data_IF_630778218517
#
_entry.id   IF_630778218517
#
_cell.length_a   1.000
_cell.length_b   1.000
_cell.length_c   1.000
_cell.angle_alpha   90.00
_cell.angle_beta   90.00
_cell.angle_gamma   90.00
#
_symmetry.space_group_name_H-M   'P 1'
#
loop_
_entity.id
_entity.type
_entity.pdbx_description
1 polymer ?
#
# COMPACT_ATOMS: atom_id res chain seq x y z
N UNK A 1 84.49 39.06 -57.33
CA UNK A 1 83.46 37.16 -57.89
C UNK A 1 82.79 37.28 -56.24
N UNK A 2 81.25 37.55 -56.89
CA UNK A 2 80.37 37.66 -56.00
C UNK A 2 79.58 36.72 -55.04
N UNK A 3 79.65 37.01 -53.89
CA UNK A 3 78.45 35.57 -52.89
C UNK A 3 77.43 36.15 -53.04
N UNK A 4 76.01 35.58 -53.67
CA UNK A 4 74.55 36.13 -53.36
C UNK A 4 74.21 35.30 -51.87
N UNK A 5 74.02 36.61 -51.28
CA UNK A 5 73.07 36.07 -49.48
C UNK A 5 71.40 35.80 -50.55
N UNK A 6 70.91 34.86 -50.62
CA UNK A 6 69.49 34.56 -50.39
C UNK A 6 69.16 34.23 -49.13
N UNK A 7 68.74 35.36 -48.31
CA UNK A 7 67.75 35.62 -47.46
C UNK A 7 66.00 35.02 -48.15
N UNK A 8 65.79 34.07 -48.12
CA UNK A 8 64.26 33.86 -48.35
C UNK A 8 63.19 34.42 -47.20
N UNK A 9 62.75 35.04 -47.89
CA UNK A 9 61.05 36.02 -47.30
C UNK A 9 60.06 35.40 -46.51
N UNK A 10 60.20 35.17 -45.43
CA UNK A 10 59.02 34.16 -44.81
C UNK A 10 57.90 34.42 -45.13
N UNK A 11 56.93 33.65 -45.45
CA UNK A 11 55.80 33.82 -45.63
C UNK A 11 54.73 34.26 -44.62
N UNK A 12 54.11 35.78 -44.45
CA UNK A 12 52.73 36.26 -44.06
C UNK A 12 52.32 35.07 -43.38
N UNK A 13 51.75 34.94 -42.34
CA UNK A 13 50.64 34.14 -41.83
C UNK A 13 49.35 34.86 -42.06
N UNK A 14 48.24 34.57 -42.76
CA UNK A 14 46.93 35.19 -43.13
C UNK A 14 46.37 35.38 -41.56
N UNK A 15 45.47 36.59 -41.23
CA UNK A 15 44.65 36.67 -40.16
C UNK A 15 44.00 35.86 -39.93
N UNK A 16 43.78 35.75 -38.51
CA UNK A 16 43.20 34.90 -37.80
C UNK A 16 41.33 35.04 -37.91
N UNK A 17 40.60 33.56 -38.49
CA UNK A 17 39.18 34.00 -38.72
C UNK A 17 38.59 34.88 -37.83
N UNK A 18 38.03 36.18 -38.06
CA UNK A 18 36.74 36.71 -36.83
C UNK A 18 36.46 35.71 -36.45
N UNK A 19 36.39 36.01 -34.71
CA UNK A 19 35.92 35.32 -33.28
C UNK A 19 34.29 35.41 -33.97
N UNK A 20 33.80 34.04 -33.58
CA UNK A 20 32.30 33.42 -34.41
C UNK A 20 31.85 34.73 -33.25
N UNK A 21 30.74 35.95 -33.37
CA UNK A 21 29.90 36.61 -32.78
C UNK A 21 29.25 35.67 -31.93
N UNK A 22 29.21 36.03 -30.45
CA UNK A 22 28.71 35.54 -29.25
C UNK A 22 26.89 34.66 -30.17
N UNK A 23 26.98 33.76 -29.87
CA UNK A 23 25.06 33.09 -29.58
C UNK A 23 24.37 34.13 -28.88
N UNK A 24 23.79 34.55 -29.72
CA UNK A 24 22.43 35.86 -29.04
C UNK A 24 21.80 34.66 -28.10
N UNK A 25 21.67 35.10 -26.62
CA UNK A 25 20.93 33.99 -25.97
C UNK A 25 19.81 34.73 -26.76
N UNK A 26 18.34 33.67 -26.79
CA UNK A 26 17.77 33.69 -26.51
C UNK A 26 16.64 34.88 -25.91
N UNK A 27 15.89 35.56 -26.10
CA UNK A 27 15.31 36.44 -25.56
C UNK A 27 13.46 35.88 -24.92
N UNK A 28 13.22 35.01 -24.24
CA UNK A 28 12.35 34.42 -23.93
C UNK A 28 10.97 35.49 -23.93
N UNK A 29 10.22 35.69 -24.28
CA UNK A 29 8.91 36.53 -23.81
C UNK A 29 8.54 36.36 -22.53
N UNK A 30 8.77 37.36 -21.23
CA UNK A 30 8.24 37.19 -20.18
C UNK A 30 6.74 36.50 -20.14
N UNK A 31 6.62 34.81 -19.53
CA UNK A 31 5.03 34.58 -18.76
C UNK A 31 4.14 35.26 -18.80
N UNK A 32 2.75 35.04 -19.39
CA UNK A 32 2.01 35.64 -18.41
C UNK A 32 1.58 34.91 -16.90
N UNK A 33 0.68 35.91 -16.23
CA UNK A 33 0.34 35.50 -14.81
C UNK A 33 -0.18 34.31 -15.05
N UNK A 34 -1.23 34.24 -16.22
CA UNK A 34 -1.60 32.39 -16.39
C UNK A 34 -1.02 31.73 -16.45
N UNK A 35 0.27 32.15 -17.04
CA UNK A 35 1.28 30.68 -17.58
C UNK A 35 2.19 30.96 -16.17
N UNK A 36 2.35 31.59 -15.48
CA UNK A 36 3.17 31.18 -14.01
C UNK A 36 2.28 30.38 -13.34
N UNK A 37 1.07 30.52 -13.17
CA UNK A 37 -0.12 29.95 -12.46
C UNK A 37 -0.12 27.99 -12.55
N UNK A 38 -0.30 27.97 -14.31
CA UNK A 38 -0.16 26.94 -14.67
C UNK A 38 0.68 25.79 -14.91
N UNK A 39 1.71 26.80 -14.55
CA UNK A 39 3.26 26.07 -14.47
C UNK A 39 3.12 25.43 -13.13
N UNK A 40 2.45 26.37 -12.46
CA UNK A 40 3.19 26.24 -10.35
C UNK A 40 2.33 25.15 -10.43
N UNK A 41 1.11 24.87 -10.59
CA UNK A 41 -0.10 23.89 -10.52
C UNK A 41 0.54 22.42 -11.23
N UNK A 42 1.15 22.36 -12.55
CA UNK A 42 1.37 21.81 -12.89
C UNK A 42 2.38 21.17 -12.64
N UNK A 43 3.43 21.72 -11.95
CA UNK A 43 4.86 20.96 -10.81
C UNK A 43 4.25 20.56 -9.84
N UNK A 44 3.28 21.15 -8.92
CA UNK A 44 2.52 20.68 -7.65
C UNK A 44 2.07 19.57 -8.03
N UNK A 45 1.20 19.16 -9.02
CA UNK A 45 0.45 17.68 -9.51
C UNK A 45 1.51 16.73 -9.57
N UNK A 46 2.76 17.21 -10.41
CA UNK A 46 3.88 16.20 -10.53
C UNK A 46 4.25 15.67 -9.57
N UNK A 47 4.70 16.79 -8.58
CA UNK A 47 5.28 16.15 -7.70
C UNK A 47 4.30 15.12 -6.40
N UNK A 48 3.49 15.58 -6.52
CA UNK A 48 2.19 15.23 -5.68
C UNK A 48 2.40 13.45 -6.23
N UNK A 49 1.97 13.40 -7.56
CA UNK A 49 1.90 12.10 -8.48
C UNK A 49 3.51 11.40 -8.11
N UNK A 50 4.56 12.12 -8.38
CA UNK A 50 5.65 11.34 -7.50
C UNK A 50 5.61 11.26 -6.41
N UNK A 51 5.59 11.76 -5.21
CA UNK A 51 5.45 11.04 -3.73
C UNK A 51 4.24 10.01 -3.77
N UNK A 52 3.57 10.17 -4.36
CA UNK A 52 2.50 8.94 -4.10
C UNK A 52 3.02 7.79 -4.68
N UNK A 53 3.35 7.78 -6.09
CA UNK A 53 4.67 6.70 -6.37
C UNK A 53 5.60 6.19 -5.83
N UNK A 54 6.50 6.92 -5.54
CA UNK A 54 6.72 6.48 -4.27
C UNK A 54 6.38 6.11 -3.05
N UNK A 55 5.52 6.50 -2.66
CA UNK A 55 4.63 6.14 -1.51
C UNK A 55 4.16 4.60 -1.46
N UNK A 56 3.66 4.32 -2.85
CA UNK A 56 2.62 3.19 -3.38
C UNK A 56 3.99 2.33 -3.31
N UNK A 57 4.68 2.79 -4.44
CA UNK A 57 6.00 1.48 -4.58
C UNK A 57 6.78 1.25 -3.66
N UNK A 58 7.49 1.70 -2.53
CA UNK A 58 8.78 1.64 -1.93
C UNK A 58 8.63 2.02 -0.48
N UNK A 59 8.08 2.95 0.03
CA UNK A 59 7.56 3.26 1.62
C UNK A 59 6.73 2.22 2.27
N UNK A 60 5.75 1.83 1.48
CA UNK A 60 4.55 1.45 1.86
C UNK A 60 4.77 -0.49 2.23
N UNK A 61 5.91 -0.61 1.66
CA UNK A 61 6.43 -2.24 1.77
C UNK A 61 7.28 -1.82 2.99
N UNK A 62 7.98 -0.76 3.86
CA UNK A 62 8.79 -0.76 4.60
C UNK A 62 7.78 -0.13 5.36
N UNK A 63 6.47 0.59 5.47
CA UNK A 63 5.34 0.67 6.71
C UNK A 63 4.70 -0.89 6.92
N UNK A 64 4.67 -2.17 5.91
CA UNK A 64 3.87 -3.60 6.31
C UNK A 64 4.82 -4.07 6.77
N UNK A 65 5.99 -3.87 7.00
CA UNK A 65 7.13 -4.55 7.51
C UNK A 65 7.49 -4.20 9.13
N UNK A 66 7.40 -2.92 9.49
CA UNK A 66 6.82 -2.38 10.07
C UNK A 66 5.85 -2.59 11.31
N UNK A 67 4.49 -2.27 10.77
CA UNK A 67 3.50 -2.51 11.03
C UNK A 67 3.00 -4.50 11.29
N UNK A 68 3.96 -5.32 10.67
CA UNK A 68 3.43 -7.13 10.92
C UNK A 68 4.63 -6.94 12.31
N UNK A 69 5.81 -6.37 12.30
CA UNK A 69 6.80 -6.66 13.19
C UNK A 69 6.31 -6.36 15.06
N UNK A 70 5.28 -4.97 14.72
CA UNK A 70 4.45 -4.30 15.89
C UNK A 70 3.29 -5.61 15.64
N UNK A 71 2.62 -5.94 15.00
CA UNK A 71 1.26 -7.34 15.20
C UNK A 71 1.95 -8.32 15.80
N UNK A 72 2.98 -8.57 15.24
CA UNK A 72 3.76 -10.42 16.11
C UNK A 72 3.99 -9.98 17.17
N UNK A 73 4.50 -8.72 17.91
CA UNK A 73 4.93 -8.92 19.10
C UNK A 73 4.38 -8.70 20.17
N UNK A 74 2.87 -8.03 19.73
CA UNK A 74 1.22 -8.01 20.24
C UNK A 74 0.68 -9.19 20.38
N UNK A 75 0.86 -9.65 19.11
CA UNK A 75 -0.05 -10.93 19.64
C UNK A 75 1.20 -12.23 20.30
N UNK A 76 1.98 -12.27 19.61
CA UNK A 76 2.98 -13.41 20.82
C UNK A 76 2.83 -12.82 22.32
N UNK A 77 3.08 -11.79 22.57
CA UNK A 77 2.12 -11.32 24.22
C UNK A 77 1.24 -11.49 24.19
N UNK A 78 -0.01 -11.33 23.76
CA UNK A 78 -1.56 -12.47 23.63
C UNK A 78 -1.59 -13.60 24.10
N UNK A 79 -0.81 -14.02 23.17
CA UNK A 79 -0.68 -15.99 23.01
C UNK A 79 0.37 -16.60 24.24
N UNK A 80 1.51 -15.64 24.59
CA UNK A 80 1.98 -15.70 26.06
C UNK A 80 1.17 -15.83 27.62
N UNK A 81 0.42 -14.99 27.28
CA UNK A 81 -0.32 -14.54 28.52
C UNK A 81 -1.89 -15.07 28.23
N UNK A 82 -2.29 -16.09 27.38
CA UNK A 82 -3.52 -16.76 27.29
C UNK A 82 -4.35 -15.98 27.08
N UNK A 83 -4.23 -14.32 26.61
CA UNK A 83 -5.41 -13.17 26.24
C UNK A 83 -5.87 -13.41 24.83
N UNK A 84 -5.11 -13.88 23.51
CA UNK A 84 -5.43 -14.16 22.30
C UNK A 84 -6.71 -14.12 21.80
N UNK A 85 -7.25 -12.90 21.36
CA UNK A 85 -9.11 -13.65 20.94
C UNK A 85 -9.16 -14.74 20.33
N UNK A 86 -10.40 -15.00 20.65
CA UNK A 86 -11.20 -16.81 20.11
C UNK A 86 -12.80 -16.07 19.37
N UNK A 87 -13.21 -15.36 19.82
CA UNK A 87 -14.56 -15.14 19.10
C UNK A 87 -13.93 -13.30 18.73
N UNK A 88 -15.53 -12.94 18.40
CA UNK A 88 -15.37 -11.55 17.64
C UNK A 88 -14.79 -10.24 19.03
N UNK A 89 -14.65 -10.29 20.80
CA UNK A 89 -14.83 -10.24 21.54
C UNK A 89 -12.87 -10.42 21.71
N UNK A 90 -12.38 -9.80 22.65
CA UNK A 90 -11.25 -9.65 23.38
C UNK A 90 -11.34 -10.56 24.83
N UNK A 91 -10.32 -10.67 25.32
CA UNK A 91 -10.38 -11.35 26.72
C UNK A 91 -11.15 -11.20 27.40
N UNK A 92 -11.68 -9.72 27.49
CA UNK A 92 -12.65 -8.95 28.27
C UNK A 92 -14.16 -8.52 27.86
N UNK A 93 -14.47 -9.56 26.89
CA UNK A 93 -15.95 -9.47 25.76
C UNK A 93 -15.80 -8.13 25.52
N UNK A 94 -15.13 -7.56 25.59
CA UNK A 94 -14.90 -5.94 24.39
C UNK A 94 -15.32 -6.53 22.92
N UNK A 95 -15.60 -5.47 22.05
CA UNK A 95 -15.64 -6.07 20.72
C UNK A 95 -14.40 -5.59 20.04
N UNK A 96 -13.61 -6.65 19.26
CA UNK A 96 -12.29 -6.32 18.93
C UNK A 96 -11.95 -4.84 17.86
N UNK A 97 -11.00 -4.33 18.25
CA UNK A 97 -10.53 -3.22 17.07
C UNK A 97 -10.42 -4.06 15.69
N UNK A 98 -10.71 -2.70 15.21
CA UNK A 98 -10.30 -3.17 13.50
C UNK A 98 -8.55 -3.18 13.55
N UNK A 99 -7.66 -3.92 13.28
CA UNK A 99 -6.26 -4.09 13.20
C UNK A 99 -5.76 -4.56 14.48
N UNK A 100 -7.00 -5.31 15.49
CA UNK A 100 -6.04 -6.00 16.35
C UNK A 100 -6.04 -7.86 15.69
N UNK A 101 -4.81 -8.20 15.91
CA UNK A 101 -4.34 -9.36 15.69
C UNK A 101 -5.30 -10.36 16.08
N UNK A 102 -5.63 -11.44 15.08
CA UNK A 102 -6.40 -12.25 15.95
C UNK A 102 -5.60 -13.82 15.18
N UNK A 103 -4.75 -14.04 14.57
CA UNK A 103 -4.21 -15.42 13.91
C UNK A 103 -3.01 -15.15 13.32
N UNK A 104 -2.12 -15.72 13.28
CA UNK A 104 -0.33 -16.03 12.32
C UNK A 104 -0.87 -16.89 11.33
N UNK A 105 -1.09 -17.06 10.06
CA UNK A 105 -0.70 -17.17 8.82
C UNK A 105 0.40 -17.55 8.17
N UNK A 106 0.67 -19.04 7.79
CA UNK A 106 2.09 -19.65 6.92
C UNK A 106 2.01 -20.27 6.52
N UNK A 107 2.34 -19.88 4.53
CA UNK A 107 2.09 -20.59 4.03
C UNK A 107 3.84 -19.89 3.39
N UNK A 108 4.63 -21.62 3.46
CA UNK A 108 5.97 -21.48 2.91
C UNK A 108 6.16 -21.49 1.84
N UNK A 109 5.12 -22.06 0.60
CA UNK A 109 4.97 -22.37 -0.67
C UNK A 109 4.92 -20.75 -1.01
N UNK A 110 4.80 -19.62 -0.49
CA UNK A 110 4.25 -17.94 -0.95
C UNK A 110 5.50 -17.64 0.17
N UNK A 111 6.34 -17.80 1.08
CA UNK A 111 6.84 -16.64 1.87
C UNK A 111 6.29 -16.45 2.69
N UNK A 112 4.97 -16.58 3.09
CA UNK A 112 3.75 -15.43 3.51
C UNK A 112 4.11 -16.33 4.87
N UNK A 113 4.08 -15.56 5.99
CA UNK A 113 4.34 -15.31 7.56
C UNK A 113 3.97 -14.63 7.90
N UNK A 114 2.81 -14.03 7.85
CA UNK A 114 2.03 -12.49 8.10
C UNK A 114 0.83 -13.10 9.50
N UNK A 115 0.86 -11.54 10.47
CA UNK A 115 -0.33 -11.82 11.32
C UNK A 115 -1.81 -11.69 10.54
N UNK A 116 -2.73 -12.20 11.24
CA UNK A 116 -3.74 -11.73 10.44
C UNK A 116 -4.67 -11.18 11.13
N UNK A 117 -5.30 -9.14 11.06
CA UNK A 117 -5.77 -9.18 11.50
C UNK A 117 -7.13 -9.04 11.64
N UNK A 118 -8.09 -8.30 12.51
CA UNK A 118 -9.71 -8.30 12.41
C UNK A 118 -9.82 -7.13 11.78
N UNK A 119 -11.04 -6.95 10.89
CA UNK A 119 -11.47 -6.45 9.91
C UNK A 119 -10.21 -6.40 8.53
N UNK A 120 -11.21 -5.97 7.75
CA UNK A 120 -10.92 -5.81 5.91
C UNK A 120 -10.77 -4.47 5.45
N UNK A 121 -11.20 -3.60 6.00
CA UNK A 121 -11.14 -2.29 5.39
C UNK A 121 -9.72 -1.86 4.64
N UNK A 122 -9.30 -1.00 3.24
CA UNK A 122 -8.17 -0.79 3.14
C UNK A 122 -7.13 -0.23 4.17
N UNK A 123 -7.51 0.61 5.23
CA UNK A 123 -6.48 0.82 6.48
C UNK A 123 -6.18 -0.39 7.13
N UNK A 124 -6.68 -1.35 6.99
CA UNK A 124 -6.22 -2.74 8.05
C UNK A 124 -5.34 -3.55 6.96
N UNK A 125 -5.50 -4.09 5.79
CA UNK A 125 -5.36 -4.64 4.91
C UNK A 125 -3.95 -3.71 4.34
N UNK A 126 -3.94 -2.41 4.18
CA UNK A 126 -2.02 -1.87 4.24
C UNK A 126 -1.34 -2.47 5.20
N UNK A 127 -1.73 -3.03 6.97
CA UNK A 127 -0.67 -3.69 7.73
C UNK A 127 -0.33 -4.95 7.31
N UNK A 128 -1.24 -5.73 6.60
CA UNK A 128 -1.13 -7.24 6.46
C UNK A 128 -2.56 -8.08 5.72
N UNK A 129 -2.84 -9.00 6.51
CA UNK A 129 -4.14 -10.09 6.04
C UNK A 129 -4.84 -9.61 6.91
N UNK A 130 -6.12 -9.12 6.56
CA UNK A 130 -7.46 -9.14 7.31
C UNK A 130 -8.76 -10.13 7.67
N UNK A 131 -8.57 -10.53 8.81
CA UNK A 131 -9.96 -11.51 8.81
C UNK A 131 -11.20 -10.60 8.64
N UNK A 132 -12.27 -11.34 8.17
CA UNK A 132 -13.84 -10.61 7.81
C UNK A 132 -14.61 -10.67 8.63
N UNK A 133 -14.98 -9.91 9.31
CA UNK A 133 -15.59 -9.83 10.76
C UNK A 133 -17.06 -10.73 10.92
N UNK A 134 -17.35 -10.84 9.70
CA UNK A 134 -18.56 -11.74 9.58
C UNK A 134 -18.61 -13.40 9.76
N UNK A 135 -17.13 -13.34 9.77
CA UNK A 135 -17.11 -14.91 9.45
C UNK A 135 -16.38 -15.75 10.93
N UNK A 136 -16.49 -16.73 10.74
CA UNK A 136 -15.35 -17.63 11.02
C UNK A 136 -14.06 -17.28 11.62
N UNK A 137 -13.90 -17.49 12.98
CA UNK A 137 -12.27 -17.41 13.12
C UNK A 137 -11.45 -18.44 12.31
N UNK A 138 -10.48 -18.36 11.96
CA UNK A 138 -10.09 -19.58 11.24
C UNK A 138 -9.56 -20.59 11.92
N UNK A 139 -10.10 -21.95 11.56
CA UNK A 139 -10.22 -23.17 12.14
C UNK A 139 -10.94 -23.58 13.37
N UNK A 140 -12.05 -22.43 13.18
CA UNK A 140 -13.14 -22.42 14.23
C UNK A 140 -14.14 -23.83 12.99
N UNK A 141 -15.35 -24.18 13.62
CA UNK A 141 -16.57 -25.03 12.93
C UNK A 141 -17.09 -24.13 11.72
N UNK A 142 -17.19 -23.99 10.90
CA UNK A 142 -17.49 -23.41 9.91
C UNK A 142 -16.84 -22.31 8.68
N UNK A 143 -16.74 -21.50 8.00
CA UNK A 143 -16.16 -20.55 7.11
C UNK A 143 -15.44 -19.74 7.66
N UNK A 144 -13.91 -19.53 7.90
CA UNK A 144 -13.29 -18.19 7.84
C UNK A 144 -12.93 -17.49 6.40
N UNK A 145 -13.14 -16.46 6.18
CA UNK A 145 -12.58 -15.49 5.26
C UNK A 145 -11.35 -14.75 5.60
N UNK A 146 -10.12 -14.73 5.17
CA UNK A 146 -9.12 -14.01 5.18
C UNK A 146 -9.10 -12.90 3.73
N UNK A 147 -8.62 -12.09 4.29
CA UNK A 147 -8.82 -10.78 2.98
C UNK A 147 -6.94 -10.62 2.73
N UNK A 148 -6.69 -10.25 1.67
CA UNK A 148 -5.10 -9.62 1.69
C UNK A 148 -4.78 -8.80 0.10
N UNK A 149 -4.21 -8.09 0.18
CA UNK A 149 -3.58 -7.74 -1.12
C UNK A 149 -2.83 -8.11 -1.93
N UNK A 150 -3.17 -7.55 -3.38
CA UNK A 150 -2.29 -8.39 -4.53
C UNK A 150 -0.88 -7.77 -4.86
N UNK A 151 -1.01 -6.53 -4.37
CA UNK A 151 0.26 -5.49 -4.55
C UNK A 151 0.15 -4.20 -3.55
N UNK A 152 1.17 -3.26 -3.62
CA UNK A 152 1.41 -2.20 -2.58
C UNK A 152 1.61 -3.64 -0.72
N UNK A 153 1.93 -2.61 -0.19
CA UNK A 153 2.15 -2.99 1.39
C UNK A 153 2.43 -4.71 1.56
N UNK A 154 3.21 -5.11 1.18
CA UNK A 154 3.83 -6.31 0.58
C UNK A 154 3.10 -7.48 -0.06
N UNK A 155 1.87 -7.11 -0.54
CA UNK A 155 1.31 -8.02 -1.23
C UNK A 155 1.68 -9.08 -0.92
N UNK A 156 0.77 -9.72 0.48
CA UNK A 156 0.78 -10.96 0.86
C UNK A 156 0.02 -11.55 0.20
N UNK A 157 -0.44 -11.43 -0.20
CA UNK A 157 -1.74 -12.20 -1.74
C UNK A 157 -1.25 -12.12 -3.00
N UNK A 158 -0.19 -11.66 -3.44
CA UNK A 158 0.16 -11.44 -5.03
C UNK A 158 0.32 -13.07 -5.46
N UNK A 159 0.51 -13.98 -4.56
CA UNK A 159 0.75 -15.12 -5.74
C UNK A 159 0.16 -16.31 -5.04
N UNK A 160 -0.98 -16.04 -4.31
CA UNK A 160 -2.24 -16.98 -3.66
C UNK A 160 -2.70 -18.00 -5.07
N UNK A 161 -3.06 -17.36 -6.47
CA UNK A 161 -3.08 -17.99 -7.52
C UNK A 161 -2.38 -19.28 -7.52
N UNK A 162 -0.94 -19.64 -7.32
CA UNK A 162 0.45 -19.96 -7.35
C UNK A 162 0.11 -21.05 -6.66
N UNK A 163 -0.70 -21.81 -5.64
CA UNK A 163 -0.43 -23.11 -4.46
C UNK A 163 -1.70 -23.77 -5.31
N UNK A 164 -1.51 -25.07 -5.44
CA UNK A 164 -2.16 -26.00 -5.97
C UNK A 164 -2.82 -27.13 -5.01
N UNK A 165 -3.86 -27.52 -5.30
CA UNK A 165 -4.87 -28.26 -4.25
C UNK A 165 -3.58 -29.31 -4.00
N UNK A 166 -4.05 -29.55 -2.82
CA UNK A 166 -3.46 -31.28 -1.49
C UNK A 166 -1.89 -29.87 -1.45
N UNK A 167 -1.74 -29.02 -1.94
CA UNK A 167 -0.57 -28.05 -0.87
C UNK A 167 -1.43 -27.72 0.77
N UNK A 168 -0.19 -28.10 1.81
CA UNK A 168 -0.97 -27.67 3.27
C UNK A 168 -0.24 -26.33 3.94
N UNK A 169 -0.88 -25.35 4.45
CA UNK A 169 0.04 -24.44 5.09
C UNK A 169 -0.95 -24.48 6.84
N UNK A 170 -0.26 -23.39 7.30
CA UNK A 170 -0.73 -23.53 8.94
C UNK A 170 -1.59 -22.62 8.90
N UNK A 171 -2.03 -22.45 10.52
CA UNK A 171 -2.77 -21.04 10.49
C UNK A 171 -3.01 -21.08 12.30
N UNK A 172 -2.33 -20.22 13.02
CA UNK A 172 -2.03 -20.48 14.87
C UNK A 172 -3.13 -19.21 15.03
N UNK A 173 -4.12 -19.70 16.22
CA UNK A 173 -4.59 -18.89 16.56
C UNK A 173 -4.62 -18.93 18.13
N UNK A 174 -5.59 -18.05 18.74
CA UNK A 174 -5.52 -18.35 20.31
C UNK A 174 -6.17 -19.93 20.68
N UNK A 175 -6.91 -20.55 19.66
CA UNK A 175 -7.23 -22.35 19.91
C UNK A 175 -6.12 -23.24 19.58
N UNK A 176 -5.04 -22.63 19.29
CA UNK A 176 -3.95 -23.68 19.10
C UNK A 176 -3.90 -23.48 17.34
N UNK A 177 -2.82 -24.36 16.84
CA UNK A 177 -2.34 -24.04 15.51
C UNK A 177 -2.99 -25.72 14.72
N UNK A 178 -3.42 -24.87 13.84
CA UNK A 178 -3.98 -25.95 12.78
C UNK A 178 -3.96 -26.22 11.10
N UNK A 179 -3.65 -27.02 10.76
CA UNK A 179 -3.19 -26.81 9.15
C UNK A 179 -4.62 -27.48 8.58
N UNK A 180 -4.05 -26.38 7.25
CA UNK A 180 -4.84 -26.40 6.34
C UNK A 180 -4.57 -27.00 4.65
N UNK A 181 -5.46 -27.89 4.16
CA UNK A 181 -5.39 -28.62 2.86
C UNK A 181 -6.08 -27.68 1.70
N UNK A 182 -5.39 -26.74 1.06
CA UNK A 182 -5.67 -26.00 -0.49
C UNK A 182 -6.56 -27.03 -1.24
N UNK A 183 -7.58 -26.79 -1.33
CA UNK A 183 -9.04 -27.66 -2.46
C UNK A 183 -8.92 -27.07 -3.80
N UNK A 184 -8.73 -25.74 -4.07
CA UNK A 184 -8.64 -25.02 -5.24
C UNK A 184 -8.51 -23.68 -5.52
N UNK A 185 -8.38 -23.17 -6.22
CA UNK A 185 -8.76 -21.61 -6.45
C UNK A 185 -9.79 -21.55 -7.52
N UNK A 186 -10.42 -20.68 -7.25
CA UNK A 186 -11.68 -19.92 -7.90
C UNK A 186 -12.04 -18.49 -8.20
N UNK A 187 -12.87 -17.95 -9.14
CA UNK A 187 -12.71 -16.75 -9.90
C UNK A 187 -14.06 -15.92 -9.07
N UNK A 188 -14.70 -14.91 -9.37
CA UNK A 188 -16.03 -14.24 -9.32
C UNK A 188 -16.67 -14.55 -10.46
N UNK A 189 -17.97 -15.29 -9.58
CA UNK A 189 -18.51 -15.96 -11.14
C UNK A 189 -18.50 -17.89 -11.08
N UNK A 190 -17.37 -17.82 -10.55
CA UNK A 190 -17.43 -19.63 -10.38
C UNK A 190 -18.98 -19.77 -9.10
N UNK A 191 -19.14 -21.35 -9.26
CA UNK A 191 -19.76 -22.10 -8.54
C UNK A 191 -19.07 -21.93 -7.31
N UNK A 192 -20.23 -21.61 -5.90
CA UNK A 192 -19.79 -21.84 -4.57
C UNK A 192 -19.70 -22.77 -4.08
N UNK A 193 -18.48 -23.62 -3.70
CA UNK A 193 -18.54 -25.06 -2.65
C UNK A 193 -20.00 -24.85 -1.98
N UNK A 194 -20.27 -26.63 -1.70
CA UNK A 194 -21.34 -26.83 -0.97
C UNK A 194 -20.72 -26.20 0.59
N UNK A 195 -21.54 -26.06 1.47
CA UNK A 195 -21.58 -25.48 2.88
C UNK A 195 -21.10 -26.65 3.60
N UNK A 196 -19.91 -25.95 4.52
CA UNK A 196 -19.58 -26.87 5.36
C UNK A 196 -19.95 -28.15 5.85
N UNK A 197 -19.81 -29.46 6.24
CA UNK A 197 -20.57 -30.02 7.11
C UNK A 197 -20.16 -30.11 8.39
N UNK A 198 -20.95 -30.07 9.30
CA UNK A 198 -21.15 -29.83 10.71
C UNK A 198 -19.87 -30.30 11.01
N UNK A 199 -18.89 -29.63 11.90
CA UNK A 199 -17.76 -29.77 12.49
C UNK A 199 -16.55 -29.56 11.71
N UNK A 200 -16.96 -29.02 10.49
CA UNK A 200 -15.65 -28.95 9.52
C UNK A 200 -15.06 -27.61 9.50
N UNK A 201 -14.02 -26.99 9.42
CA UNK A 201 -13.64 -25.39 9.06
C UNK A 201 -13.44 -25.35 8.22
N UNK A 202 -13.27 -24.66 7.14
CA UNK A 202 -12.73 -24.14 5.97
C UNK A 202 -12.54 -22.59 6.05
N UNK A 203 -11.14 -22.61 5.38
CA UNK A 203 -10.88 -21.21 5.19
C UNK A 203 -10.53 -20.99 3.46
N UNK A 204 -11.05 -19.32 3.62
CA UNK A 204 -11.37 -18.68 2.42
C UNK A 204 -10.19 -17.52 2.17
N UNK A 205 -8.99 -17.51 1.72
CA UNK A 205 -8.27 -16.69 1.49
C UNK A 205 -8.72 -16.06 0.07
N UNK A 206 -8.86 -14.72 -0.09
CA UNK A 206 -9.36 -13.80 -1.15
C UNK A 206 -8.19 -12.52 -1.18
N UNK A 207 -8.14 -12.03 -2.52
CA UNK A 207 -7.42 -11.47 -2.81
C UNK A 207 -7.72 -10.54 -4.28
N UNK A 208 -7.26 -9.42 -5.03
CA UNK A 208 -7.57 -9.39 -6.38
C UNK A 208 -7.14 -10.46 -7.51
N UNK A 209 -7.71 -10.40 -8.26
CA UNK A 209 -7.31 -10.93 -9.70
C UNK A 209 -6.82 -9.62 -10.68
N UNK A 210 -5.63 -10.00 -11.27
CA UNK A 210 -5.68 -8.24 -12.37
C UNK A 210 -3.87 -8.42 -12.43
N UNK A 211 -3.75 -7.17 -13.06
CA UNK A 211 -2.11 -7.38 -13.13
C UNK A 211 -1.80 -6.20 -12.01
N UNK A 212 -0.77 -6.61 -11.40
CA UNK A 212 -0.39 -5.35 -10.08
C UNK A 212 -0.62 -4.17 -10.12
N UNK A 213 -1.63 -3.48 -9.20
CA UNK A 213 -1.89 -2.24 -8.83
C UNK A 213 -3.37 -2.07 -9.68
N UNK A 214 -3.76 -3.00 -10.50
CA UNK A 214 -5.22 -2.89 -11.78
C UNK A 214 -5.69 -3.89 -11.15
N UNK A 215 -6.52 -4.48 -10.03
CA UNK A 215 -7.56 -5.50 -9.83
C UNK A 215 -8.98 -5.38 -11.18
N UNK A 216 -9.35 -6.12 -11.58
CA UNK A 216 -10.10 -6.74 -12.51
C UNK A 216 -11.36 -7.63 -11.85
N UNK A 217 -11.14 -8.13 -10.73
CA UNK A 217 -12.22 -9.09 -10.45
C UNK A 217 -11.72 -9.50 -8.96
N UNK A 218 -12.06 -10.64 -8.29
CA UNK A 218 -11.96 -11.43 -7.10
C UNK A 218 -11.71 -12.65 -7.19
N UNK A 219 -10.54 -13.12 -6.65
CA UNK A 219 -9.74 -14.57 -6.87
C UNK A 219 -9.85 -15.03 -5.14
N UNK A 220 -10.55 -16.33 -5.07
CA UNK A 220 -10.89 -16.80 -3.76
C UNK A 220 -9.43 -18.50 -4.20
N UNK A 221 -8.82 -18.58 -2.92
CA UNK A 221 -8.09 -19.85 -2.52
C UNK A 221 -9.12 -20.29 -1.76
N UNK A 222 -9.52 -21.62 -1.47
CA UNK A 222 -10.88 -22.37 -1.03
C UNK A 222 -9.74 -23.73 -0.16
N UNK A 223 -9.67 -23.23 0.78
CA UNK A 223 -8.79 -24.62 1.90
C UNK A 223 -9.64 -25.18 2.81
N UNK A 224 -9.43 -26.57 3.75
CA UNK A 224 -9.99 -27.34 4.39
C UNK A 224 -9.09 -27.62 5.42
N UNK A 225 -9.48 -27.49 7.12
CA UNK A 225 -9.09 -27.83 7.96
C UNK A 225 -8.70 -29.63 8.22
N UNK A 226 -7.42 -30.11 7.99
CA UNK A 226 -7.18 -31.23 7.78
C UNK A 226 -7.44 -31.88 9.60
N UNK A 227 -7.51 -31.32 10.85
CA UNK A 227 -7.89 -31.70 12.20
C UNK A 227 -9.07 -31.51 12.38
N UNK A 228 -9.74 -32.01 13.69
CA UNK A 228 -10.98 -31.17 13.93
C UNK A 228 -11.36 -30.27 13.99
N UNK A 229 -12.04 -29.15 13.63
CA UNK A 229 -12.77 -27.55 14.02
C UNK A 229 -12.92 -27.45 15.31
N UNK A 230 -12.09 -26.25 15.73
CA UNK A 230 -12.52 -25.70 17.12
C UNK A 230 -13.88 -25.24 17.59
N UNK A 231 -14.60 -25.31 18.99
CA UNK A 231 -15.34 -24.37 19.51
C UNK A 231 -15.85 -22.79 18.72
N UNK A 232 -16.47 -22.79 17.80
CA UNK A 232 -16.75 -21.75 17.72
C UNK A 232 -17.16 -20.36 18.52
N UNK A 233 -16.55 -19.19 18.56
CA UNK A 233 -16.61 -18.07 19.50
C UNK A 233 -18.02 -17.63 19.23
N UNK A 234 -18.84 -16.08 20.21
CA UNK A 234 -19.73 -15.19 19.95
C UNK A 234 -19.50 -14.58 18.94
N UNK A 235 -20.42 -13.96 18.28
CA UNK A 235 -20.04 -13.06 17.26
C UNK A 235 -21.99 -12.54 16.88
N UNK A 236 -21.39 -11.02 17.14
CA UNK A 236 -22.16 -10.52 16.78
C UNK A 236 -22.62 -9.82 15.50
N UNK A 237 -21.19 -9.46 14.41
CA UNK A 237 -21.43 -9.36 13.19
C UNK A 237 -21.83 -9.92 12.65
N UNK A 238 -22.84 -9.77 11.39
CA UNK A 238 -23.27 -11.07 10.15
C UNK A 238 -23.52 -9.98 8.62
N UNK A 239 -23.50 -11.03 8.12
CA UNK A 239 -23.18 -10.48 6.57
C UNK A 239 -24.56 -9.50 6.52
N UNK A 240 -25.50 -8.91 6.86
CA UNK A 240 -26.03 -7.63 7.23
C UNK A 240 -25.82 -6.70 8.02
N UNK A 241 -25.09 -7.09 8.77
CA UNK A 241 -24.37 -5.80 9.64
C UNK A 241 -23.10 -5.72 9.37
N UNK A 242 -21.91 -6.15 8.38
CA UNK A 242 -21.16 -5.70 8.25
C UNK A 242 -20.81 -4.82 7.05
N UNK A 243 -19.67 -4.09 7.98
CA UNK A 243 -19.64 -2.49 6.56
C UNK A 243 -19.65 -2.57 5.05
N UNK A 244 -19.78 -1.62 4.84
CA UNK A 244 -20.29 -1.84 3.06
C UNK A 244 -18.48 -2.08 2.32
N UNK A 245 -17.43 -1.17 3.34
CA UNK A 245 -15.99 -0.76 3.42
C UNK A 245 -15.39 -2.36 4.03
N UNK A 246 -15.83 -3.01 4.05
CA UNK A 246 -15.40 -4.50 4.46
C UNK A 246 -15.39 -5.46 3.40
N UNK A 247 -16.14 -5.19 2.01
CA UNK A 247 -16.09 -6.24 1.27
C UNK A 247 -15.17 -6.07 0.52
N UNK A 248 -15.12 -7.66 -0.48
CA UNK A 248 -13.89 -7.40 -1.03
C UNK A 248 -13.84 -6.35 -2.50
N UNK A 249 -13.21 -5.92 -2.57
CA UNK A 249 -12.76 -4.83 -3.54
C UNK A 249 -13.63 -3.48 -3.37
N UNK A 250 -14.23 -3.29 -2.51
CA UNK A 250 -14.65 -1.95 -1.68
C UNK A 250 -13.68 -0.85 -1.32
N UNK A 251 -14.12 0.30 -1.70
CA UNK A 251 -13.34 1.47 -1.15
C UNK A 251 -13.81 1.83 -0.09
N UNK A 252 -12.87 2.51 0.85
CA UNK A 252 -12.91 2.95 2.34
C UNK A 252 -13.22 4.33 2.30
N UNK A 253 -14.48 4.95 1.99
CA UNK A 253 -15.03 6.56 1.97
C UNK A 253 -15.25 6.93 3.62
N UNK A 254 -14.79 6.48 4.52
CA UNK A 254 -15.25 6.94 5.88
C UNK A 254 -13.97 8.15 5.94
N UNK A 255 -12.85 7.48 5.53
CA UNK A 255 -11.24 8.67 5.60
C UNK A 255 -11.55 9.70 4.87
N UNK A 256 -12.75 10.43 4.20
CA UNK A 256 -12.59 11.31 3.38
C UNK A 256 -12.44 12.89 3.81
N UNK A 257 -12.96 12.81 5.13
CA UNK A 257 -13.04 13.82 5.56
C UNK A 257 -11.34 14.50 5.71
N UNK A 258 -10.41 13.15 5.97
CA UNK A 258 -9.01 13.50 6.40
C UNK A 258 -8.69 13.84 5.26
N UNK A 259 -8.41 13.29 3.99
CA UNK A 259 -8.24 13.65 2.32
C UNK A 259 -8.51 15.04 2.39
N UNK A 260 -9.41 15.98 2.49
CA UNK A 260 -9.73 17.25 2.31
C UNK A 260 -9.21 18.14 3.41
N UNK A 261 -9.00 17.82 4.71
CA UNK A 261 -7.85 18.44 5.73
C UNK A 261 -6.33 18.48 5.06
N UNK A 262 -6.34 17.41 4.68
CA UNK A 262 -4.70 16.93 4.39
C UNK A 262 -4.49 18.03 2.69
N UNK A 263 -5.28 18.14 2.28
CA UNK A 263 -5.36 18.51 1.16
C UNK A 263 -5.83 20.25 1.38
N UNK A 264 -6.04 20.61 2.14
CA UNK A 264 -6.39 22.26 2.79
C UNK A 264 -4.99 22.50 3.32
N UNK A 265 -4.19 21.75 4.04
CA UNK A 265 -3.11 21.53 4.47
C UNK A 265 -2.09 22.34 4.12
N UNK A 266 -2.11 20.91 2.73
CA UNK A 266 -0.71 21.17 2.00
C UNK A 266 -1.25 22.51 0.95
N UNK A 267 -2.47 23.06 0.65
CA UNK A 267 -2.82 24.37 -0.23
C UNK A 267 -2.36 25.23 0.71
N UNK A 268 -2.50 25.03 2.03
CA UNK A 268 -2.12 26.61 2.87
C UNK A 268 -1.02 26.93 2.90
N UNK A 269 -0.15 25.77 3.45
CA UNK A 269 1.22 25.60 3.08
C UNK A 269 2.15 25.96 1.60
N UNK A 270 1.56 25.58 0.49
CA UNK A 270 1.96 26.38 -0.30
C UNK A 270 1.86 27.90 -0.96
N UNK A 271 0.58 28.14 -0.09
CA UNK A 271 0.36 29.71 -0.14
C UNK A 271 1.36 30.72 0.55
N UNK A 272 1.72 29.98 1.88
CA UNK A 272 2.69 30.17 2.59
C UNK A 272 4.01 30.23 2.13
N UNK A 273 4.25 29.55 1.38
CA UNK A 273 5.40 29.42 0.92
C UNK A 273 5.80 30.30 -0.11
N UNK A 274 4.72 30.25 -1.07
CA UNK A 274 4.66 31.72 -2.22
C UNK A 274 4.80 32.77 -1.14
N UNK A 275 3.98 33.51 -0.46
CA UNK A 275 4.00 34.28 0.20
C UNK A 275 5.69 34.75 1.07
N UNK A 276 6.22 33.51 1.63
CA UNK A 276 7.46 33.70 2.55
C UNK A 276 8.86 33.70 1.20
N UNK A 277 8.20 33.32 0.11
CA UNK A 277 9.41 33.24 -0.73
C UNK A 277 9.75 34.20 -1.50
N UNK A 278 8.46 35.34 -1.69
CA UNK A 278 8.40 36.94 -2.08
C UNK A 278 8.83 37.92 -1.03
N UNK A 279 8.43 37.30 0.28
CA UNK A 279 9.51 38.27 1.39
C UNK A 279 10.57 38.14 1.32
N UNK A 280 11.20 36.86 1.97
CA UNK A 280 12.49 36.84 2.63
C UNK A 280 13.27 36.07 1.81
N UNK A 281 13.07 35.79 0.40
CA UNK A 281 13.77 34.78 -0.32
C UNK A 281 14.14 33.29 -0.98
N UNK A 282 14.48 32.38 -1.67
CA UNK A 282 14.35 31.58 -1.77
C UNK A 282 15.20 30.59 -1.18
N UNK A 283 15.95 30.85 -0.49
CA UNK A 283 16.88 29.99 0.17
C UNK A 283 16.43 29.50 1.66
N UNK A 284 15.95 30.58 1.98
CA UNK A 284 15.23 30.84 3.81
C UNK A 284 13.90 29.94 3.55
N UNK A 285 13.05 30.00 2.39
CA UNK A 285 11.94 29.68 2.24
C UNK A 285 12.26 28.10 2.46
N UNK A 286 13.12 27.81 1.16
CA UNK A 286 12.82 26.35 0.98
C UNK A 286 13.34 25.31 2.01
N UNK A 287 14.36 25.81 3.06
CA UNK A 287 14.69 25.52 3.68
C UNK A 287 13.57 24.89 4.69
N UNK A 288 12.47 26.01 4.89
CA UNK A 288 11.70 25.46 6.05
C UNK A 288 10.26 25.05 5.52
N UNK A 289 9.92 24.92 3.82
CA UNK A 289 8.71 24.58 3.25
C UNK A 289 8.84 23.49 2.80
N UNK A 290 10.49 22.89 2.12
CA UNK A 290 10.44 21.77 1.79
C UNK A 290 9.88 20.70 2.62
N UNK A 291 10.45 20.38 3.75
CA UNK A 291 10.00 19.32 4.61
C UNK A 291 8.47 19.32 4.75
N UNK A 292 8.12 20.48 5.09
CA UNK A 292 6.87 20.54 5.61
C UNK A 292 5.42 20.25 3.68
N UNK A 293 6.01 20.37 3.12
CA UNK A 293 5.17 20.76 1.65
C UNK A 293 5.52 19.09 1.56
N UNK A 294 6.56 18.44 1.81
CA UNK A 294 6.61 16.63 1.39
C UNK A 294 6.12 16.16 2.28
N UNK A 295 5.91 16.71 3.98
CA UNK A 295 5.09 15.82 5.03
C UNK A 295 3.86 15.97 4.37
N UNK A 296 2.93 17.10 4.04
CA UNK A 296 1.93 17.17 3.03
C UNK A 296 1.38 16.61 2.23
N UNK A 297 2.52 15.92 1.39
CA UNK A 297 2.12 15.29 0.31
C UNK A 297 2.20 14.12 0.62
N UNK A 298 2.80 13.57 1.08
CA UNK A 298 2.79 12.29 1.86
C UNK A 298 1.73 12.10 2.53
N UNK A 299 1.23 12.93 3.37
CA UNK A 299 0.15 12.48 4.30
C UNK A 299 -0.93 12.56 3.20
N UNK A 300 -1.15 13.32 2.03
CA UNK A 300 -2.13 13.31 0.84
C UNK A 300 -2.11 11.87 0.06
N UNK A 301 -0.78 11.80 -0.37
CA UNK A 301 -0.90 10.34 -0.58
C UNK A 301 -1.25 9.31 0.71
N UNK A 302 -1.25 9.40 1.72
CA UNK A 302 -1.67 7.76 2.87
C UNK A 302 -2.70 8.16 2.03
N UNK A 303 -3.78 9.09 2.63
CA UNK A 303 -5.31 9.51 2.42
C UNK A 303 -5.69 8.89 0.74
N UNK A 304 -4.99 8.70 0.04
CA UNK A 304 -5.72 8.93 -0.96
C UNK A 304 -5.78 7.22 -1.41
N UNK A 305 -4.20 6.52 -1.00
CA UNK A 305 -4.06 5.17 -0.70
C UNK A 305 -5.41 4.22 -0.08
N UNK A 306 -5.67 5.20 0.80
CA UNK A 306 -6.57 4.28 2.11
C UNK A 306 -8.23 4.59 0.93
N UNK A 307 -8.46 5.26 0.10
CA UNK A 307 -9.35 5.19 -0.81
C UNK A 307 -9.16 4.10 -1.96
N UNK A 308 -8.14 3.65 -2.28
CA UNK A 308 -8.23 2.48 -3.13
C UNK A 308 -8.41 1.30 -2.63
N UNK A 309 -9.27 0.90 -3.83
CA UNK A 309 -9.81 -0.85 -3.03
C UNK A 309 -8.73 -1.58 -2.08
N UNK A 310 -9.55 -1.77 -1.22
CA UNK A 310 -8.82 -2.94 -0.35
C UNK A 310 -8.33 -4.07 -0.53
N UNK A 311 -8.23 -4.79 -1.40
CA UNK A 311 -7.94 -5.93 -2.05
C UNK A 311 -6.54 -5.35 -3.20
N UNK A 312 -6.11 -4.10 -3.58
CA UNK A 312 -5.16 -3.84 -4.35
C UNK A 312 -3.99 -5.07 -4.62
#
# INVERSE_FOLDING_TARGET
>A
MTLFDQRAARPQLPPPPPRRPPRRRPVYAPLSAGQVFLRGVLVSVSVLVLVFLINLLVVSHISHFAAQQQLRDTYRAQLAAGTAPVSEGDFEDHLLNDGAPVAVLSIPQLGIDEVVSEGTTSGVLMRGPGHRRDTVLPGQAGVSVVMGRTAAFGGPFGRLQTLQPGETFMVRTGQGEQEFEVLGVRYAGDPTPPAPVKGESRLILMSARGAPYLPSGVAYLDARATGEAKPTGARQTTTMTLPPQAKALSTDMTTLWALVFALQFLVVAEFVAVWAYRRVGWQKTWVVFAPVLLLGSVFVSDQVIRLLPNLL
#
